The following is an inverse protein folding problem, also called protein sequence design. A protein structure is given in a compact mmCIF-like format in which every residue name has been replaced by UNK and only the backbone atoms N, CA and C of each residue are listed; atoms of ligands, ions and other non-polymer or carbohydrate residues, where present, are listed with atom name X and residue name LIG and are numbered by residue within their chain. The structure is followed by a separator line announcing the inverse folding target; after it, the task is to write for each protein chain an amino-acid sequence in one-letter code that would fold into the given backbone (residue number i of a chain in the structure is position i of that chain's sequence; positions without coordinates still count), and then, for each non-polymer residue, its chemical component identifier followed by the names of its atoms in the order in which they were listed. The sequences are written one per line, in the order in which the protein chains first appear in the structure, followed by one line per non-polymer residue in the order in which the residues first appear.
data_IF_622464688079
#
_entry.id   IF_622464688079
#
_cell.length_a   1.000
_cell.length_b   1.000
_cell.length_c   1.000
_cell.angle_alpha   90.00
_cell.angle_beta   90.00
_cell.angle_gamma   90.00
#
_symmetry.space_group_name_H-M   'P 1'
#
loop_
_entity.id
_entity.type
_entity.pdbx_description
1 polymer ?
#
# COMPACT_ATOMS: atom_id res chain seq x y z
N UNK A 1 7.78 -2.35 -19.41
CA UNK A 1 8.62 -1.39 -19.99
C UNK A 1 9.45 -1.00 -19.29
N UNK A 2 10.78 -1.35 -19.27
CA UNK A 2 12.04 -1.25 -18.10
C UNK A 2 12.02 0.50 -18.17
N UNK A 3 11.57 1.78 -17.88
CA UNK A 3 11.08 2.67 -17.87
C UNK A 3 11.41 3.56 -16.36
N UNK A 4 11.94 2.37 -15.16
CA UNK A 4 11.60 3.03 -14.06
C UNK A 4 10.52 3.69 -13.48
N UNK A 5 9.53 3.17 -13.98
CA UNK A 5 8.28 3.54 -13.51
C UNK A 5 7.69 2.95 -11.70
N UNK A 6 8.54 1.94 -11.19
CA UNK A 6 8.45 1.66 -10.27
C UNK A 6 9.48 2.44 -8.86
N UNK A 7 10.34 2.78 -9.78
CA UNK A 7 11.70 3.41 -8.59
C UNK A 7 10.87 5.33 -8.82
N UNK A 8 10.35 5.74 -9.99
CA UNK A 8 9.67 7.18 -9.43
C UNK A 8 8.62 6.56 -8.58
N UNK A 9 7.69 6.00 -8.46
CA UNK A 9 6.71 5.66 -7.38
C UNK A 9 7.30 5.85 -6.06
N UNK A 10 8.41 4.45 -6.00
CA UNK A 10 8.99 4.61 -4.83
C UNK A 10 9.39 6.01 -4.47
N UNK A 11 9.89 6.78 -4.88
CA UNK A 11 10.69 8.20 -4.42
C UNK A 11 9.65 9.40 -4.64
N UNK A 12 8.31 9.63 -5.03
CA UNK A 12 7.27 10.17 -4.71
C UNK A 12 6.61 9.57 -3.32
N UNK A 13 6.19 8.42 -2.86
CA UNK A 13 6.29 8.17 -1.74
C UNK A 13 7.47 8.34 -0.42
N UNK A 14 8.32 8.47 -1.00
CA UNK A 14 9.07 8.72 0.26
C UNK A 14 9.05 10.30 0.25
N UNK A 15 8.88 10.97 -0.74
CA UNK A 15 8.87 12.65 -0.48
C UNK A 15 7.53 12.86 -0.19
N UNK A 16 6.63 12.22 -0.18
CA UNK A 16 5.15 12.16 0.29
C UNK A 16 5.11 12.15 1.52
N UNK A 17 5.92 11.02 2.39
CA UNK A 17 5.83 10.71 3.60
C UNK A 17 6.55 12.11 4.50
N UNK A 18 7.33 12.52 3.86
CA UNK A 18 8.43 13.59 4.75
C UNK A 18 7.53 14.71 4.58
N UNK A 19 6.81 14.76 3.96
CA UNK A 19 6.19 16.52 3.76
C UNK A 19 4.75 16.08 4.26
N UNK A 20 4.25 14.69 4.61
CA UNK A 20 2.88 14.13 5.58
C UNK A 20 3.52 14.46 7.20
N UNK A 21 4.52 13.94 7.53
CA UNK A 21 5.14 14.14 8.67
C UNK A 21 5.42 15.34 9.24
N UNK A 22 5.40 16.68 8.26
CA UNK A 22 5.16 18.07 9.02
C UNK A 22 3.63 18.45 8.90
N UNK A 23 2.71 17.30 8.63
CA UNK A 23 1.44 18.10 9.30
C UNK A 23 0.80 16.89 9.60
N UNK A 24 0.97 16.97 10.77
CA UNK A 24 -0.21 15.61 11.74
C UNK A 24 -1.88 15.01 11.40
N UNK A 25 -2.21 16.50 10.35
CA UNK A 25 -3.63 15.93 10.36
C UNK A 25 -3.72 15.12 8.81
N UNK A 26 -2.82 15.05 8.44
CA UNK A 26 -2.82 14.09 7.22
C UNK A 26 -2.77 12.44 7.27
N UNK A 27 -3.16 11.86 6.56
CA UNK A 27 -3.30 10.44 6.47
C UNK A 27 -1.88 10.32 5.61
N UNK A 28 -1.54 9.02 5.83
CA UNK A 28 0.06 8.61 5.50
C UNK A 28 0.06 7.24 4.41
N UNK A 29 -0.85 6.48 4.71
CA UNK A 29 -0.87 5.18 4.16
C UNK A 29 -0.79 5.33 2.78
N UNK A 30 -0.10 4.55 1.77
CA UNK A 30 -0.01 4.33 0.42
C UNK A 30 -0.28 3.42 0.47
N UNK A 31 -1.75 2.64 -0.66
CA UNK A 31 -2.21 1.38 -1.15
C UNK A 31 -1.46 1.28 -2.14
N UNK A 32 -0.61 -0.13 -2.74
CA UNK A 32 -0.25 -0.27 -3.84
C UNK A 32 -1.20 -1.51 -4.55
N UNK A 33 -2.02 -1.74 -5.59
CA UNK A 33 -2.40 -2.53 -5.98
C UNK A 33 -2.12 -2.85 -7.36
N UNK A 34 -2.14 -4.66 -7.48
CA UNK A 34 -1.26 -4.95 -8.91
C UNK A 34 -1.30 -6.72 -8.87
N UNK A 35 -0.83 -6.92 -10.04
CA UNK A 35 -0.69 -8.47 -10.17
C UNK A 35 -0.19 -9.23 -8.80
N UNK A 36 -0.75 -10.46 -8.18
CA UNK A 36 -0.17 -11.28 -7.30
C UNK A 36 1.37 -10.89 -7.55
N UNK A 37 2.04 -11.47 -8.63
CA UNK A 37 3.52 -11.68 -8.84
C UNK A 37 4.29 -10.91 -8.70
N UNK A 38 3.53 -9.69 -8.85
CA UNK A 38 4.42 -8.27 -8.22
C UNK A 38 4.44 -7.54 -6.97
N UNK A 39 3.92 -8.05 -6.29
CA UNK A 39 4.07 -8.08 -4.93
C UNK A 39 5.25 -8.58 -4.12
N UNK A 40 5.78 -9.36 -4.39
CA UNK A 40 7.10 -9.64 -3.93
C UNK A 40 8.39 -8.64 -4.27
N UNK A 41 7.78 -8.57 -5.81
CA UNK A 41 9.32 -7.55 -6.42
C UNK A 41 8.77 -6.49 -6.07
N UNK A 42 8.01 -5.42 -5.58
CA UNK A 42 7.50 -4.30 -5.12
C UNK A 42 8.21 -3.88 -4.11
N UNK A 43 8.25 -5.22 -3.20
CA UNK A 43 8.92 -5.20 -1.60
C UNK A 43 10.07 -5.40 -1.96
N UNK A 44 11.24 -5.74 -3.15
CA UNK A 44 12.11 -6.08 -3.14
C UNK A 44 12.97 -4.57 -3.55
N UNK A 45 12.32 -3.93 -4.81
CA UNK A 45 12.76 -2.89 -5.55
C UNK A 45 12.37 -1.57 -3.99
N UNK A 46 11.35 -1.88 -3.31
CA UNK A 46 11.22 -0.79 -2.10
C UNK A 46 12.89 -0.79 -1.05
N UNK A 47 12.71 -2.18 -0.93
CA UNK A 47 13.95 -2.48 0.30
C UNK A 47 15.50 -2.18 -0.95
N UNK A 48 15.86 -2.00 -1.88
CA UNK A 48 16.59 -1.88 -2.92
C UNK A 48 16.87 -0.29 -3.24
N UNK A 49 15.50 0.27 -3.49
CA UNK A 49 15.77 1.61 -3.74
C UNK A 49 15.37 3.02 -2.85
N UNK A 50 14.65 2.57 -1.19
CA UNK A 50 14.72 3.39 -0.10
C UNK A 50 15.63 2.99 0.84
N UNK A 51 16.13 4.10 1.46
CA UNK A 51 16.77 3.81 2.81
C UNK A 51 16.41 2.99 3.69
N UNK A 52 17.25 2.07 4.62
CA UNK A 52 16.94 1.45 5.31
C UNK A 52 15.99 1.80 6.43
N UNK A 53 14.85 1.14 6.57
CA UNK A 53 13.76 1.77 7.52
C UNK A 53 13.31 3.16 7.03
N UNK A 54 13.08 3.94 5.91
CA UNK A 54 12.66 4.89 5.70
C UNK A 54 11.17 4.66 5.12
N UNK A 55 11.04 3.40 4.60
CA UNK A 55 9.79 3.25 3.89
C UNK A 55 9.33 1.69 4.25
N UNK A 56 8.47 1.51 5.34
CA UNK A 56 7.95 0.10 5.96
C UNK A 56 6.56 -0.24 5.25
N UNK A 57 6.66 -1.68 4.35
CA UNK A 57 5.89 -2.20 3.38
C UNK A 57 5.24 -3.11 3.89
N UNK A 58 4.32 -3.41 3.40
CA UNK A 58 3.72 -4.82 3.99
C UNK A 58 2.67 -5.73 2.94
N UNK A 59 2.77 -7.10 2.75
CA UNK A 59 1.77 -7.46 2.01
C UNK A 59 0.19 -7.49 2.69
N UNK A 60 -0.70 -6.91 2.36
CA UNK A 60 -1.86 -6.98 2.55
C UNK A 60 -2.87 -8.24 1.41
N UNK A 61 -3.05 -8.79 2.77
CA UNK A 61 -4.07 -10.46 2.06
C UNK A 61 -5.29 -10.70 2.65
N UNK A 62 -6.65 -9.86 2.46
CA UNK A 62 -7.94 -9.48 3.00
C UNK A 62 -8.60 -10.63 3.59
N UNK A 63 -7.75 -11.76 4.06
CA UNK A 63 -8.66 -13.14 3.83
C UNK A 63 -7.36 -13.55 5.12
N UNK A 64 -6.54 -13.38 5.41
CA UNK A 64 -5.51 -14.43 6.04
C UNK A 64 -5.25 -13.60 7.79
N UNK A 65 -6.02 -12.23 7.98
CA UNK A 65 -5.91 -12.05 9.51
C UNK A 65 -7.28 -11.81 9.85
N UNK A 66 -8.22 -12.34 10.44
CA UNK A 66 -9.37 -12.43 11.40
C UNK A 66 -8.92 -11.01 12.75
N UNK A 67 -7.37 -10.94 12.61
CA UNK A 67 -7.37 -9.94 13.91
C UNK A 67 -6.34 -8.43 13.44
N UNK A 68 -6.52 -8.36 11.88
CA UNK A 68 -5.79 -7.13 11.23
C UNK A 68 -6.94 -6.27 11.85
N UNK A 69 -6.03 -5.36 12.74
CA UNK A 69 -6.94 -4.06 12.97
C UNK A 69 -6.32 -2.99 12.60
N UNK A 70 -7.20 -2.14 11.66
CA UNK A 70 -6.92 -0.82 11.41
C UNK A 70 -5.54 -0.16 11.71
N UNK A 71 -5.40 -0.18 12.88
CA UNK A 71 -4.38 0.16 13.24
C UNK A 71 -2.54 -0.17 12.93
N UNK A 72 -3.18 -1.99 12.74
CA UNK A 72 -1.82 -2.77 12.12
C UNK A 72 -1.47 -2.36 10.58
N UNK A 73 -2.71 -1.57 10.22
CA UNK A 73 -2.59 -1.35 8.61
C UNK A 73 -2.21 -0.05 8.42
N UNK A 74 -2.55 0.74 9.36
CA UNK A 74 -2.23 2.39 9.61
C UNK A 74 -0.25 2.23 9.78
N UNK A 75 0.09 1.67 10.38
CA UNK A 75 1.36 0.99 10.77
C UNK A 75 1.91 1.04 9.54
N UNK A 76 1.89 0.71 8.59
CA UNK A 76 2.72 0.96 7.45
C UNK A 76 2.84 1.89 6.47
N UNK A 77 3.83 2.50 6.17
CA UNK A 77 3.57 3.66 5.24
C UNK A 77 3.26 2.75 3.49
N UNK A 78 3.45 1.43 3.25
CA UNK A 78 2.86 1.02 2.14
C UNK A 78 2.43 -0.13 2.70
N UNK A 79 1.13 -0.37 2.46
CA UNK A 79 0.31 -1.64 1.76
C UNK A 79 -0.28 -1.91 0.41
N UNK A 80 0.80 -3.08 0.12
CA UNK A 80 0.70 -3.64 -1.27
C UNK A 80 -0.38 -4.55 -1.27
N UNK A 81 -1.32 -5.26 -2.11
CA UNK A 81 -2.15 -6.04 -2.06
C UNK A 81 -2.21 -6.06 -3.83
N UNK A 82 -3.10 -7.49 -4.08
CA UNK A 82 -4.08 -7.62 -5.46
C UNK A 82 -5.71 -7.13 -5.76
N UNK A 83 -5.47 -6.94 -6.98
CA UNK A 83 -7.22 -6.94 -7.31
C UNK A 83 -8.05 -7.80 -7.18
N UNK A 84 -7.47 -9.07 -6.75
CA UNK A 84 -8.21 -9.83 -6.51
C UNK A 84 -8.80 -10.18 -5.09
N UNK A 85 -7.88 -10.06 -4.43
CA UNK A 85 -7.72 -9.48 -2.70
C UNK A 85 -8.94 -8.12 -2.62
N UNK A 86 -8.79 -6.91 -3.28
CA UNK A 86 -9.75 -5.78 -3.26
C UNK A 86 -11.09 -6.10 -3.68
N UNK A 87 -11.46 -7.25 -4.29
CA UNK A 87 -12.48 -7.28 -5.08
C UNK A 87 -13.23 -8.14 -4.44
N UNK A 88 -12.12 -9.46 -3.65
CA UNK A 88 -13.00 -10.16 -3.12
C UNK A 88 -13.87 -9.40 -1.33
N UNK A 89 -12.70 -8.94 -0.76
CA UNK A 89 -13.07 -7.73 0.44
C UNK A 89 -14.67 -7.39 -0.14
N UNK A 90 -14.26 -6.22 -1.32
CA UNK A 90 -15.86 -5.81 -1.76
C UNK A 90 -16.73 -6.52 -1.47
N UNK A 91 -16.41 -7.53 -2.16
CA UNK A 91 -18.17 -9.02 -2.34
C UNK A 91 -17.89 -9.05 -0.74
N UNK A 92 -17.44 -9.94 -0.07
CA UNK A 92 -17.85 -10.47 0.79
C UNK A 92 -17.85 -9.76 2.45
N UNK A 93 -17.38 -8.89 2.41
CA UNK A 93 -17.43 -7.42 3.07
C UNK A 93 -18.54 -6.42 3.06
N UNK A 94 -19.64 -6.16 4.02
CA UNK A 94 -20.28 -5.03 4.02
C UNK A 94 -18.77 -3.74 3.75
N UNK A 95 -19.40 -2.85 2.93
CA UNK A 95 -18.70 -1.50 2.69
C UNK A 95 -17.98 -1.30 4.25
N UNK A 96 -18.98 -1.35 5.28
CA UNK A 96 -18.51 -0.46 6.90
C UNK A 96 -18.10 -1.63 7.42
N UNK A 97 -17.32 -2.73 6.95
CA UNK A 97 -16.77 -3.17 7.77
C UNK A 97 -15.48 -3.94 7.48
N UNK A 98 -14.85 -3.77 6.15
CA UNK A 98 -13.62 -3.71 5.88
C UNK A 98 -12.87 -2.56 6.19
N UNK A 99 -11.37 -2.82 6.86
CA UNK A 99 -10.56 -1.64 7.11
C UNK A 99 -10.04 -0.98 5.85
N UNK A 100 -9.83 -1.52 4.75
CA UNK A 100 -9.34 -1.28 3.47
C UNK A 100 -10.29 -0.13 2.89
N UNK A 101 -12.03 -0.48 3.15
CA UNK A 101 -12.41 0.59 2.26
C UNK A 101 -13.06 1.76 3.54
N UNK A 102 -12.06 1.69 4.52
CA UNK A 102 -12.38 2.57 5.69
C UNK A 102 -11.57 4.07 5.70
N UNK A 103 -10.26 3.12 5.72
CA UNK A 103 -8.94 3.67 5.37
C UNK A 103 -8.79 5.03 4.57
N UNK A 104 -8.38 6.22 5.32
CA UNK A 104 -8.19 7.21 3.98
C UNK A 104 -6.63 7.33 4.00
N UNK A 105 -6.34 6.66 2.50
CA UNK A 105 -5.66 6.67 2.10
C UNK A 105 -5.05 8.19 1.52
N UNK A 106 -3.46 7.87 1.47
CA UNK A 106 -2.83 9.32 1.00
C UNK A 106 -2.98 9.08 0.10
N UNK A 107 -2.76 8.12 -0.79
CA UNK A 107 -2.43 7.52 -2.69
C UNK A 107 -2.29 5.90 -2.13
N UNK A 108 -3.39 6.04 -3.73
CA UNK A 108 -3.34 4.95 -4.49
C UNK A 108 -2.85 4.42 -5.52
N UNK A 109 -1.55 3.96 -5.66
CA UNK A 109 -0.99 3.17 -7.09
C UNK A 109 -1.60 2.05 -7.76
N UNK A 110 -2.16 1.99 -8.70
CA UNK A 110 -2.85 1.01 -9.35
C UNK A 110 -1.52 0.51 -10.60
N UNK A 111 -1.43 -0.59 -10.73
CA UNK A 111 0.13 -1.39 -11.08
C UNK A 111 -0.48 -2.30 -12.27
N UNK A 112 -0.60 -2.22 -13.85
CA UNK A 112 -0.53 -2.93 -14.86
C UNK A 112 -2.23 -2.94 -14.95
N UNK A 113 -2.85 -1.59 -14.85
CA UNK A 113 -4.43 -1.47 -14.77
C UNK A 113 -4.46 -0.90 -16.25
N UNK A 114 -4.65 -2.46 -16.81
CA UNK A 114 -4.97 -1.88 -18.59
C UNK A 114 -6.12 -2.66 -18.88
#
# INVERSE_FOLDING_TARGET
MGLGKTIQAIALIDISKERLIANPHCSTPTMIICPPRLITNWQSEISKHAQAGALQAKNYDGLTHHSLSEAKILKYDINITSYNTITQEFKQTNTSTSFVFKINWHCIILHEAQ
#
